data_IF_629235958338
#
_entry.id   IF_629235958338
#
_cell.length_a   1.000
_cell.length_b   1.000
_cell.length_c   1.000
_cell.angle_alpha   90.00
_cell.angle_beta   90.00
_cell.angle_gamma   90.00
#
_symmetry.space_group_name_H-M   'P 1'
#
loop_
_entity.id
_entity.type
_entity.pdbx_description
1 polymer ?
#
# COMPACT_ATOMS: atom_id res chain seq x y z
N UNK A 1 5.42 17.76 10.88
CA UNK A 1 5.88 16.73 10.39
C UNK A 1 5.90 15.98 9.65
N UNK A 2 6.50 15.31 8.51
CA UNK A 2 6.06 14.19 7.02
C UNK A 2 6.34 12.76 7.23
N UNK A 3 4.91 12.03 7.01
CA UNK A 3 5.25 10.59 7.10
C UNK A 3 4.98 9.99 5.86
N UNK A 4 5.68 9.27 5.28
CA UNK A 4 5.62 8.18 4.02
C UNK A 4 4.87 7.11 4.49
N UNK A 5 3.82 6.40 3.03
CA UNK A 5 3.36 5.13 3.75
C UNK A 5 3.22 4.64 2.24
N UNK A 6 3.83 3.24 2.04
CA UNK A 6 3.57 2.72 0.80
C UNK A 6 3.50 1.04 0.96
N UNK A 7 2.57 0.26 0.54
CA UNK A 7 2.58 -1.12 0.63
C UNK A 7 3.04 -1.99 -0.92
N UNK A 8 4.35 -2.61 -0.26
CA UNK A 8 4.32 -3.51 -1.22
C UNK A 8 4.06 -5.52 -1.16
N UNK A 9 3.43 -6.02 -1.97
CA UNK A 9 3.06 -7.09 -0.99
C UNK A 9 3.48 -8.01 -2.55
N UNK A 10 4.15 -9.70 -2.24
CA UNK A 10 3.99 -10.64 -3.66
C UNK A 10 3.86 -11.90 -2.66
N UNK A 11 3.34 -12.92 -3.06
CA UNK A 11 3.32 -14.30 -2.32
C UNK A 11 4.54 -15.08 -3.47
N UNK A 12 5.14 -15.08 -3.18
CA UNK A 12 6.22 -16.16 -3.54
C UNK A 12 6.64 -17.59 -3.12
N UNK A 13 6.88 -18.06 -4.09
CA UNK A 13 6.87 -19.87 -4.59
C UNK A 13 8.33 -20.16 -4.97
N UNK A 14 9.16 -20.45 -4.44
CA UNK A 14 10.69 -20.50 -5.25
C UNK A 14 10.91 -22.17 -5.69
N UNK A 15 9.81 -22.39 -5.62
CA UNK A 15 9.93 -23.74 -7.02
C UNK A 15 8.65 -23.19 -8.25
N UNK A 16 8.04 -22.27 -8.14
CA UNK A 16 6.79 -21.93 -9.16
C UNK A 16 7.58 -21.99 -10.24
N UNK A 17 7.13 -22.37 -11.84
CA UNK A 17 7.47 -21.26 -12.56
C UNK A 17 7.13 -20.48 -13.25
N UNK A 18 6.27 -19.88 -12.48
CA UNK A 18 5.24 -18.78 -12.78
C UNK A 18 6.03 -17.51 -12.45
N UNK A 19 6.52 -16.25 -13.48
CA UNK A 19 6.93 -15.30 -13.22
C UNK A 19 5.80 -14.31 -12.29
N UNK A 20 6.21 -13.07 -11.47
CA UNK A 20 5.74 -12.17 -11.35
C UNK A 20 5.93 -11.10 -11.89
N UNK A 21 5.39 -10.32 -12.68
CA UNK A 21 5.61 -9.17 -13.80
C UNK A 21 5.15 -7.64 -13.22
N UNK A 22 5.41 -7.27 -13.46
CA UNK A 22 4.66 -5.76 -13.21
C UNK A 22 3.70 -5.69 -13.52
N UNK A 23 2.66 -6.14 -14.54
CA UNK A 23 1.53 -6.60 -15.03
C UNK A 23 0.40 -7.04 -13.97
N UNK A 24 1.14 -8.00 -13.38
CA UNK A 24 0.25 -9.28 -12.41
C UNK A 24 -0.31 -8.09 -10.59
N UNK A 25 0.85 -7.17 -11.07
CA UNK A 25 0.21 -6.22 -10.02
C UNK A 25 -0.76 -5.47 -10.20
N UNK A 26 -0.85 -4.86 -11.61
CA UNK A 26 -1.88 -3.64 -12.20
C UNK A 26 -3.08 -4.72 -12.32
N UNK A 27 -3.35 -5.82 -12.91
CA UNK A 27 -4.25 -6.80 -12.84
C UNK A 27 -5.05 -7.21 -11.58
N UNK A 28 -4.30 -7.30 -10.67
CA UNK A 28 -4.85 -8.08 -9.26
C UNK A 28 -5.29 -6.30 -8.48
N UNK A 29 -4.03 -5.53 -7.51
CA UNK A 29 -4.07 -4.63 -6.62
C UNK A 29 -2.76 -4.20 -6.63
N UNK A 30 -3.17 -2.59 -7.49
CA UNK A 30 -2.87 -1.81 -7.70
C UNK A 30 -3.08 -0.07 -7.60
N UNK A 31 -2.87 0.32 -6.52
CA UNK A 31 -2.93 1.95 -6.71
C UNK A 31 -1.83 2.64 -6.37
N UNK A 32 -2.03 3.78 -7.89
CA UNK A 32 -1.14 4.56 -7.60
C UNK A 32 -1.03 5.71 -6.70
N UNK A 33 -0.04 6.24 -6.13
CA UNK A 33 0.30 7.61 -5.34
C UNK A 33 -0.95 8.21 -5.14
N UNK A 34 -1.31 8.09 -3.82
CA UNK A 34 -2.95 8.96 -3.37
C UNK A 34 -3.94 8.39 -3.74
N UNK A 35 -4.04 7.49 -4.84
CA UNK A 35 -5.18 6.17 -4.98
C UNK A 35 -5.67 5.01 -4.06
N UNK A 36 -5.04 4.82 -2.75
CA UNK A 36 -5.20 4.01 -2.39
C UNK A 36 -6.41 4.10 -1.29
N UNK A 37 -7.73 2.93 -1.75
CA UNK A 37 -9.34 3.05 -1.34
C UNK A 37 -9.15 3.47 0.36
N UNK A 38 -10.35 4.03 0.84
CA UNK A 38 -10.32 3.77 2.33
C UNK A 38 -10.96 3.12 2.85
N UNK A 39 -10.92 1.32 2.38
CA UNK A 39 -11.20 0.23 2.05
C UNK A 39 -10.00 -0.52 2.94
N UNK A 40 -9.49 -0.90 4.26
CA UNK A 40 -7.97 -1.73 4.66
C UNK A 40 -7.84 -2.83 3.60
N UNK A 41 -6.58 -2.75 2.79
CA UNK A 41 -6.57 -4.55 2.32
C UNK A 41 -5.74 -5.03 2.61
N UNK A 42 -5.11 -6.35 2.15
CA UNK A 42 -4.36 -7.36 3.04
C UNK A 42 -3.11 -6.96 3.09
N UNK A 43 -2.84 -6.27 2.51
CA UNK A 43 -0.94 -5.29 2.88
C UNK A 43 -1.49 -3.80 3.19
N UNK A 44 -2.37 -3.50 3.09
CA UNK A 44 -2.32 -1.89 3.11
C UNK A 44 -2.65 -1.34 4.67
N UNK A 45 -3.13 -2.26 5.42
CA UNK A 45 -3.51 -1.24 6.54
C UNK A 45 -3.02 0.16 7.41
N UNK A 46 -1.84 -0.07 7.13
CA UNK A 46 -0.85 1.24 7.26
C UNK A 46 -1.24 2.50 6.80
N UNK A 47 -1.69 2.30 5.56
CA UNK A 47 -2.34 3.57 4.89
C UNK A 47 -3.35 4.27 5.90
N UNK A 48 -4.77 3.13 6.47
CA UNK A 48 -5.67 3.54 7.52
C UNK A 48 -5.21 4.26 8.59
N UNK A 49 -4.29 3.54 9.00
CA UNK A 49 -4.03 3.64 10.78
C UNK A 49 -3.03 5.21 10.87
N UNK A 50 -2.10 5.26 9.16
CA UNK A 50 -1.57 6.80 9.35
C UNK A 50 -2.17 7.84 8.87
N UNK A 51 -3.39 7.82 8.19
CA UNK A 51 -4.68 8.85 7.79
C UNK A 51 -5.54 9.00 9.38
N UNK A 52 -5.93 8.11 10.49
CA UNK A 52 -6.79 7.76 11.38
C UNK A 52 -5.49 8.47 12.41
N UNK A 53 -4.68 8.18 12.53
CA UNK A 53 -3.36 8.98 12.99
C UNK A 53 -3.15 10.43 13.23
N UNK A 54 -2.82 10.59 11.81
CA UNK A 54 -2.52 12.16 11.24
C UNK A 54 -4.06 12.89 12.02
N UNK A 55 -5.13 12.65 12.04
CA UNK A 55 -6.82 13.28 12.34
C UNK A 55 -6.72 13.69 14.20
N UNK A 56 -6.12 12.77 14.79
CA UNK A 56 -6.42 12.58 15.98
C UNK A 56 -4.90 13.22 17.12
N UNK A 57 -4.01 13.32 16.53
CA UNK A 57 -3.04 14.28 17.24
C UNK A 57 -2.97 15.39 16.66
N UNK A 58 -2.13 16.41 17.81
CA UNK A 58 -2.75 18.43 18.27
C UNK A 58 -1.46 19.04 17.02
N UNK A 59 -0.16 17.84 17.27
CA UNK A 59 0.94 18.11 15.87
C UNK A 59 0.66 18.36 14.42
N UNK A 60 0.44 19.14 13.24
CA UNK A 60 0.73 18.92 12.20
C UNK A 60 1.56 18.14 11.58
N UNK A 61 0.98 16.67 11.27
CA UNK A 61 1.34 15.60 10.27
C UNK A 61 0.34 15.92 9.07
N UNK A 62 1.73 15.64 8.30
CA UNK A 62 1.11 15.45 6.72
C UNK A 62 1.61 13.73 6.45
N UNK A 63 0.81 13.32 6.22
CA UNK A 63 0.91 12.08 5.56
C UNK A 63 0.83 12.04 3.79
N UNK A 64 2.01 11.48 3.49
CA UNK A 64 2.40 11.06 1.74
C UNK A 64 1.93 9.83 1.57
N UNK A 65 1.55 9.62 0.89
CA UNK A 65 0.77 8.22 0.49
C UNK A 65 1.49 7.99 -0.89
N UNK A 66 2.25 6.97 -0.85
CA UNK A 66 2.93 6.20 -2.41
C UNK A 66 2.31 5.20 -2.87
N UNK A 67 2.65 4.36 -3.50
CA UNK A 67 1.78 3.23 -4.09
C UNK A 67 1.44 2.24 -2.83
N UNK A 68 0.44 1.67 -3.37
CA UNK A 68 -0.60 0.61 -2.92
C UNK A 68 -0.19 -1.27 -3.69
N UNK A 69 0.35 -1.76 -3.69
CA UNK A 69 0.65 -2.86 -4.67
C UNK A 69 1.03 -4.48 -4.33
N UNK A 70 -0.47 -5.36 -4.89
CA UNK A 70 -0.01 -6.71 -4.70
C UNK A 70 -0.67 -7.59 -5.35
N UNK A 71 0.24 -8.85 -5.82
CA UNK A 71 0.11 -9.98 -6.27
C UNK A 71 -0.09 -11.15 -5.88
N UNK A 72 -0.23 -12.42 -6.30
CA UNK A 72 0.49 -13.87 -5.97
C UNK A 72 1.10 -14.14 -6.65
#
# INVERSE_FOLDING_TARGET
MRLFVASLATETNTFSPVFTDLKDFQNNFYFPPGEHPDVPSLCSAPFIALREYSSRVESKLEVIEGTAAWTE
#
